data_IF_491168563724
#
_entry.id   IF_491168563724
#
_cell.length_a   1.000
_cell.length_b   1.000
_cell.length_c   1.000
_cell.angle_alpha   90.00
_cell.angle_beta   90.00
_cell.angle_gamma   90.00
#
_symmetry.space_group_name_H-M   'P 1'
#
loop_
_entity.id
_entity.type
_entity.pdbx_description
1 polymer ?
#
# COMPACT_ATOMS: atom_id res chain seq x y z
N UNK A 1 7.75 -4.95 23.41
CA UNK A 1 6.65 -4.90 23.40
C UNK A 1 6.07 -3.99 22.41
N UNK A 2 5.46 -4.48 21.41
CA UNK A 2 4.83 -4.22 20.03
C UNK A 2 3.94 -3.40 20.47
N UNK A 3 3.50 -2.46 19.97
CA UNK A 3 2.24 -1.23 20.18
C UNK A 3 2.03 -1.05 19.01
N UNK A 4 2.16 -1.37 18.25
CA UNK A 4 1.66 -0.78 16.53
C UNK A 4 1.13 -2.43 15.23
N UNK A 5 0.12 -1.85 15.47
CA UNK A 5 -1.22 -2.72 14.14
C UNK A 5 -0.42 -2.22 13.02
N UNK A 6 -0.53 -3.09 11.88
CA UNK A 6 -0.64 -2.58 10.39
C UNK A 6 -0.90 -3.73 9.34
N UNK A 7 -1.46 -3.14 8.57
CA UNK A 7 -2.00 -3.72 7.47
C UNK A 7 -1.37 -3.68 6.57
N UNK A 8 -0.86 -5.13 6.20
CA UNK A 8 0.13 -5.45 4.57
C UNK A 8 -0.60 -6.31 3.84
N UNK A 9 0.32 -5.98 2.62
CA UNK A 9 0.13 -6.37 1.80
C UNK A 9 1.21 -6.72 0.20
N UNK A 10 1.46 -7.48 -0.02
CA UNK A 10 2.22 -7.89 -1.35
C UNK A 10 1.29 -7.56 -2.51
N UNK A 11 2.02 -7.37 -3.37
CA UNK A 11 1.25 -7.40 -4.87
C UNK A 11 2.20 -7.58 -5.69
N UNK A 12 2.22 -8.55 -6.49
CA UNK A 12 2.81 -9.35 -7.52
C UNK A 12 2.67 -8.70 -8.70
N UNK A 13 3.78 -8.65 -9.75
CA UNK A 13 3.26 -8.16 -11.23
C UNK A 13 4.21 -9.04 -12.05
N UNK A 14 4.15 -9.09 -13.48
CA UNK A 14 4.65 -9.53 -14.19
C UNK A 14 5.82 -9.18 -14.76
N UNK A 15 6.35 -7.56 -14.43
CA UNK A 15 7.93 -6.92 -14.64
C UNK A 15 7.85 -6.05 -13.95
N UNK A 16 8.81 -5.67 -13.35
CA UNK A 16 9.53 -4.15 -12.52
C UNK A 16 9.35 -3.03 -13.19
N UNK A 17 8.72 -2.82 -14.40
CA UNK A 17 8.12 -2.02 -14.58
C UNK A 17 6.32 -1.51 -13.93
N UNK A 18 6.10 -2.77 -13.90
CA UNK A 18 4.41 -2.25 -13.51
C UNK A 18 4.70 -2.19 -12.16
N UNK A 19 5.37 -2.86 -11.11
CA UNK A 19 5.81 -2.86 -9.85
C UNK A 19 6.10 -1.28 -9.38
N UNK A 20 6.83 -0.49 -10.46
CA UNK A 20 7.39 0.74 -10.33
C UNK A 20 6.15 1.22 -10.01
N UNK A 21 5.04 1.49 -11.46
CA UNK A 21 4.39 1.82 -12.02
C UNK A 21 3.71 1.84 -10.13
N UNK A 22 2.92 0.94 -10.33
CA UNK A 22 2.16 1.03 -8.66
C UNK A 22 2.24 1.59 -8.00
N UNK A 23 4.02 1.20 -7.44
CA UNK A 23 4.52 1.86 -6.50
C UNK A 23 4.44 3.21 -6.51
N UNK A 24 4.53 4.40 -7.74
CA UNK A 24 4.76 5.38 -7.86
C UNK A 24 2.78 6.16 -7.93
N UNK A 25 2.33 5.14 -8.34
CA UNK A 25 0.06 5.66 -8.15
C UNK A 25 0.19 5.46 -6.70
N UNK A 26 0.48 4.76 -5.64
CA UNK A 26 0.09 4.45 -4.24
C UNK A 26 0.84 5.72 -3.42
N UNK A 27 2.60 6.03 -3.62
CA UNK A 27 3.00 6.90 -3.85
C UNK A 27 2.41 8.60 -3.71
N UNK A 28 1.88 8.50 -4.64
CA UNK A 28 0.97 9.83 -5.51
C UNK A 28 -0.37 9.78 -4.73
N UNK A 29 -1.41 8.77 -4.35
CA UNK A 29 -2.46 8.87 -3.57
C UNK A 29 -2.18 9.34 -2.36
N UNK A 30 -0.74 8.67 -1.35
CA UNK A 30 -0.80 9.03 0.10
C UNK A 30 -0.03 10.13 -0.26
N UNK A 31 0.31 10.76 -0.81
CA UNK A 31 0.78 12.86 -0.81
C UNK A 31 -0.21 13.20 -1.14
N UNK A 32 -1.15 12.65 -1.71
CA UNK A 32 -2.46 13.72 -2.27
C UNK A 32 -3.72 13.96 -0.35
N UNK A 33 -3.32 12.69 -0.01
CA UNK A 33 -4.01 12.14 1.34
C UNK A 33 -2.88 12.70 2.29
N UNK A 34 -2.08 12.88 2.66
CA UNK A 34 -1.24 13.39 3.34
C UNK A 34 -1.25 12.43 4.80
N UNK A 35 -1.01 10.74 4.10
CA UNK A 35 -1.22 9.70 4.94
C UNK A 35 -0.16 8.30 4.37
N UNK A 36 1.24 8.53 4.38
CA UNK A 36 1.89 7.67 3.97
C UNK A 36 2.59 6.61 4.28
N UNK A 37 1.97 5.71 3.79
CA UNK A 37 2.42 3.97 3.96
C UNK A 37 3.87 3.58 3.87
N UNK A 38 4.19 2.46 4.29
CA UNK A 38 5.57 2.02 4.23
C UNK A 38 5.41 1.41 2.83
N UNK A 39 6.51 1.77 1.82
CA UNK A 39 6.98 1.01 0.47
C UNK A 39 7.58 0.74 0.53
N UNK A 40 7.66 -0.95 -0.02
CA UNK A 40 8.93 -1.79 -0.41
C UNK A 40 8.73 -2.13 -1.88
N UNK A 41 9.58 -1.83 -2.94
CA UNK A 41 9.55 -2.35 -4.20
C UNK A 41 10.83 -3.28 -4.21
N UNK A 42 10.13 -4.61 -4.45
CA UNK A 42 11.13 -5.54 -4.66
C UNK A 42 11.29 -5.56 -6.59
N UNK A 43 12.13 -6.68 -6.98
CA UNK A 43 11.89 -6.87 -8.63
C UNK A 43 11.19 -6.54 -9.03
N UNK A 44 9.36 -7.76 -8.50
CA UNK A 44 8.33 -7.35 -9.06
C UNK A 44 7.14 -7.75 -8.54
N UNK A 45 7.24 -7.43 -7.09
CA UNK A 45 6.46 -7.53 -5.93
C UNK A 45 6.97 -6.19 -5.04
N UNK A 46 5.71 -5.83 -5.03
CA UNK A 46 5.30 -4.02 -3.90
C UNK A 46 4.28 -4.53 -3.06
N UNK A 47 5.44 -4.46 -1.40
CA UNK A 47 4.92 -4.53 0.05
C UNK A 47 3.80 -3.05 0.49
N UNK A 48 2.75 -2.90 0.65
CA UNK A 48 2.40 -1.98 1.11
C UNK A 48 2.08 -2.21 2.65
N UNK A 49 2.59 -1.49 3.18
CA UNK A 49 1.77 -1.32 5.10
C UNK A 49 1.59 -0.21 5.33
N UNK A 50 0.19 -0.14 6.24
CA UNK A 50 0.21 1.16 6.71
C UNK A 50 -0.23 0.83 8.06
N UNK A 51 0.00 1.71 8.77
CA UNK A 51 -0.07 1.28 10.64
C UNK A 51 -0.37 2.37 10.80
N UNK A 52 -0.81 2.84 12.59
CA UNK A 52 -0.67 3.55 13.03
C UNK A 52 0.35 4.03 14.19
N UNK A 53 0.36 4.52 15.10
CA UNK A 53 1.49 4.43 16.42
C UNK A 53 0.57 4.51 17.55
N UNK A 54 -0.98 4.77 17.38
CA UNK A 54 -1.84 5.52 17.99
C UNK A 54 -1.92 3.85 19.19
N UNK A 55 -2.07 4.19 20.15
CA UNK A 55 -2.48 2.96 21.11
C UNK A 55 -3.86 2.32 21.08
N UNK A 56 -4.47 2.78 20.83
CA UNK A 56 -5.97 1.97 19.99
C UNK A 56 -5.32 0.78 18.88
N UNK A 57 -4.75 0.92 18.28
CA UNK A 57 -4.19 -0.02 17.31
C UNK A 57 -4.92 0.76 15.91
N UNK A 58 -5.05 0.47 14.89
CA UNK A 58 -5.23 0.93 13.45
C UNK A 58 -7.01 1.23 14.03
N UNK A 59 -6.64 2.62 13.08
CA UNK A 59 -8.03 3.38 12.50
C UNK A 59 -8.70 2.96 11.36
N UNK A 60 -10.21 3.66 11.61
CA UNK A 60 -10.80 2.80 9.78
C UNK A 60 -9.94 3.59 8.84
N UNK A 61 -9.04 4.55 9.34
CA UNK A 61 -8.42 5.34 7.65
C UNK A 61 -7.21 4.54 7.30
N UNK A 62 -6.72 3.31 7.99
CA UNK A 62 -5.85 2.62 7.63
C UNK A 62 -6.34 1.39 6.53
N UNK A 63 -7.74 1.27 7.04
CA UNK A 63 -8.56 0.09 6.51
C UNK A 63 -9.44 0.75 4.89
N UNK A 64 -9.48 2.06 4.93
CA UNK A 64 -10.17 2.71 4.14
C UNK A 64 -8.67 2.74 2.67
N UNK A 65 -7.24 3.29 3.46
CA UNK A 65 -6.36 3.34 2.46
C UNK A 65 -5.95 2.03 1.79
N UNK A 66 -6.15 0.92 2.28
CA UNK A 66 -5.98 -0.65 1.86
C UNK A 66 -7.01 -0.96 0.57
N UNK A 67 -7.95 0.01 1.48
CA UNK A 67 -9.10 -0.81 0.48
C UNK A 67 -8.72 0.03 -1.07
N UNK A 68 -8.44 1.71 -1.20
CA UNK A 68 -8.18 1.92 -2.17
C UNK A 68 -6.89 1.81 -2.90
N UNK A 69 -5.93 1.48 -2.52
CA UNK A 69 -4.64 0.08 -2.90
C UNK A 69 -5.52 -1.04 -3.79
N UNK A 70 -6.13 -1.62 -3.04
CA UNK A 70 -6.39 -2.56 -3.80
C UNK A 70 -7.16 -2.18 -4.95
N UNK A 71 -7.88 -1.14 -5.00
CA UNK A 71 -8.64 -0.71 -6.01
C UNK A 71 -7.88 -0.27 -7.26
N UNK A 72 -6.43 0.24 -6.63
CA UNK A 72 -5.52 0.97 -7.67
C UNK A 72 -5.21 -0.37 -8.57
N UNK A 73 -4.77 -1.48 -8.05
CA UNK A 73 -4.10 -2.62 -8.29
C UNK A 73 -5.49 -3.31 -9.35
N UNK A 74 -6.67 -3.30 -9.10
CA UNK A 74 -7.61 -4.28 -9.67
C UNK A 74 -7.95 -2.72 -11.22
N UNK A 75 -7.80 -1.87 -10.73
CA UNK A 75 -8.08 -0.59 -11.91
C UNK A 75 -7.47 -0.73 -13.21
N UNK A 76 -6.01 -0.52 -12.34
CA UNK A 76 -4.69 -0.36 -13.69
C UNK A 76 -4.06 -1.74 -13.82
N UNK A 77 -3.88 -2.78 -12.83
CA UNK A 77 -3.19 -3.77 -13.45
C UNK A 77 -4.26 -5.11 -13.04
N UNK A 78 -5.12 -5.17 -14.16
CA UNK A 78 -6.19 -6.38 -14.17
C UNK A 78 -5.60 -7.53 -14.45
N UNK A 79 -5.03 -7.28 -15.38
CA UNK A 79 -4.20 -8.71 -15.87
C UNK A 79 -2.82 -9.44 -14.82
N UNK A 80 -2.64 -8.91 -13.59
CA UNK A 80 -1.34 -9.54 -12.73
C UNK A 80 -2.02 -10.46 -11.67
#
# INVERSE_FOLDING_TARGET
MINEYHLQKDYVFPAYQEALRFTNLIANLAESEGHHPELILYFRNVRVSYWTHKVDGLVESDFIRAAKSDLIHANEFPAT
#
